data_IF_489679247371
#
_entry.id   IF_489679247371
#
_cell.length_a   1.000
_cell.length_b   1.000
_cell.length_c   1.000
_cell.angle_alpha   90.00
_cell.angle_beta   90.00
_cell.angle_gamma   90.00
#
_symmetry.space_group_name_H-M   'P 1'
#
loop_
_entity.id
_entity.type
_entity.pdbx_description
1 polymer ?
#
# COMPACT_ATOMS: atom_id res chain seq x y z
N UNK A 1 -11.84 -3.56 -29.10
CA UNK A 1 -11.45 -4.62 -28.14
C UNK A 1 -11.65 -4.80 -27.12
N UNK A 2 -13.37 -4.26 -27.35
CA UNK A 2 -14.08 -4.17 -26.30
C UNK A 2 -15.40 -4.95 -26.26
N UNK A 3 -15.32 -6.59 -26.48
CA UNK A 3 -16.82 -6.82 -26.75
C UNK A 3 -16.60 -7.78 -25.64
N UNK A 4 -15.94 -7.90 -24.77
CA UNK A 4 -15.77 -8.91 -23.49
C UNK A 4 -16.38 -8.13 -22.09
N UNK A 5 -16.32 -6.86 -21.85
CA UNK A 5 -16.84 -6.19 -20.81
C UNK A 5 -18.25 -5.88 -20.76
N UNK A 6 -19.16 -6.22 -21.78
CA UNK A 6 -20.40 -5.66 -22.14
C UNK A 6 -20.96 -7.23 -21.91
N UNK A 7 -20.30 -8.24 -21.69
CA UNK A 7 -21.27 -9.58 -20.94
C UNK A 7 -21.25 -9.79 -19.97
N UNK A 8 -20.45 -8.77 -19.08
CA UNK A 8 -20.26 -8.94 -17.11
C UNK A 8 -20.95 -8.36 -16.59
N UNK A 9 -22.53 -7.87 -16.80
CA UNK A 9 -23.88 -7.53 -15.95
C UNK A 9 -24.76 -9.11 -15.01
N UNK A 10 -24.28 -8.68 -14.05
CA UNK A 10 -25.64 -9.51 -12.66
C UNK A 10 -25.42 -10.92 -13.03
N UNK A 11 -24.28 -11.57 -12.81
CA UNK A 11 -24.49 -12.86 -11.81
C UNK A 11 -22.76 -12.45 -10.83
N UNK A 12 -23.15 -13.53 -9.93
CA UNK A 12 -21.85 -13.89 -8.91
C UNK A 12 -20.40 -14.35 -9.76
N UNK A 13 -20.78 -14.92 -11.10
CA UNK A 13 -19.48 -15.30 -12.01
C UNK A 13 -18.98 -14.31 -12.30
N UNK A 14 -19.65 -12.77 -12.85
CA UNK A 14 -19.24 -11.97 -12.88
C UNK A 14 -18.09 -10.59 -12.20
N UNK A 15 -18.13 -11.39 -10.68
CA UNK A 15 -17.00 -10.83 -9.91
C UNK A 15 -15.74 -11.54 -9.81
N UNK A 16 -16.10 -12.69 -10.00
CA UNK A 16 -14.75 -13.89 -9.95
C UNK A 16 -13.99 -14.18 -11.68
N UNK A 17 -15.04 -13.21 -12.89
CA UNK A 17 -14.21 -13.11 -14.03
C UNK A 17 -13.11 -11.71 -13.57
N UNK A 18 -13.94 -10.63 -13.01
CA UNK A 18 -12.82 -9.68 -12.96
C UNK A 18 -11.69 -9.81 -11.77
N UNK A 19 -12.19 -10.47 -10.90
CA UNK A 19 -10.84 -10.49 -10.41
C UNK A 19 -9.80 -11.36 -10.99
N UNK A 20 -10.08 -12.45 -11.79
CA UNK A 20 -9.31 -13.40 -12.44
C UNK A 20 -9.08 -12.77 -13.54
N UNK A 21 -9.27 -11.62 -14.36
CA UNK A 21 -8.98 -11.31 -15.70
C UNK A 21 -7.74 -9.97 -14.82
N UNK A 22 -8.53 -8.75 -14.29
CA UNK A 22 -7.81 -8.06 -13.71
C UNK A 22 -6.32 -8.35 -12.55
N UNK A 23 -6.02 -9.62 -11.93
CA UNK A 23 -5.18 -10.39 -11.41
C UNK A 23 -3.82 -11.05 -12.42
N UNK A 24 -4.77 -11.81 -14.01
CA UNK A 24 -4.12 -11.98 -14.75
C UNK A 24 -3.01 -10.69 -15.98
N UNK A 25 -3.81 -9.00 -16.02
CA UNK A 25 -3.46 -8.37 -16.74
C UNK A 25 -2.04 -7.67 -15.56
N UNK A 26 -2.20 -7.58 -14.56
CA UNK A 26 -1.48 -7.27 -13.56
C UNK A 26 0.22 -8.07 -13.37
N UNK A 27 -0.34 -9.75 -13.48
CA UNK A 27 0.97 -10.87 -13.49
C UNK A 27 1.72 -10.03 -15.12
N UNK A 28 1.21 -10.11 -16.00
CA UNK A 28 1.62 -9.58 -17.25
C UNK A 28 2.13 -8.46 -17.13
N UNK A 29 2.71 -7.50 -16.90
CA UNK A 29 2.61 -5.94 -15.83
C UNK A 29 2.00 -5.12 -16.70
N UNK A 30 0.64 -5.62 -17.32
CA UNK A 30 -0.60 -4.42 -17.40
C UNK A 30 -1.42 -4.21 -16.88
N UNK A 31 -0.54 -3.03 -15.93
CA UNK A 31 -1.26 -2.72 -14.34
C UNK A 31 -2.18 -2.11 -14.75
N UNK A 32 -2.23 -1.23 -15.49
CA UNK A 32 -3.30 -0.15 -16.02
C UNK A 32 -4.50 -0.72 -16.05
N UNK A 33 -4.45 -2.04 -17.30
CA UNK A 33 -5.73 -2.47 -17.19
C UNK A 33 -6.03 -3.28 -16.21
N UNK A 34 -5.28 -4.13 -15.24
CA UNK A 34 -5.73 -4.20 -14.11
C UNK A 34 -6.79 -3.16 -13.10
N UNK A 35 -5.70 -2.39 -13.25
CA UNK A 35 -6.61 -1.07 -11.89
C UNK A 35 -7.87 -0.57 -12.79
N UNK A 36 -8.19 -0.57 -13.98
CA UNK A 36 -9.01 -0.60 -14.39
C UNK A 36 -10.29 -1.29 -14.29
N UNK A 37 -10.47 -2.90 -14.80
CA UNK A 37 -10.82 -3.45 -14.31
C UNK A 37 -11.29 -3.69 -12.91
N UNK A 38 -10.56 -3.73 -11.89
CA UNK A 38 -10.99 -3.81 -10.69
C UNK A 38 -11.58 -2.36 -10.08
N UNK A 39 -11.80 -1.62 -10.67
CA UNK A 39 -11.89 -0.15 -10.40
C UNK A 39 -13.60 -0.58 -10.29
N UNK A 40 -14.03 -0.93 -12.28
CA UNK A 40 -15.03 -1.18 -12.52
C UNK A 40 -16.05 -1.96 -11.90
N UNK A 41 -15.53 -3.09 -11.26
CA UNK A 41 -15.77 -3.93 -10.19
C UNK A 41 -16.25 -2.91 -8.93
N UNK A 42 -15.57 -2.21 -8.30
CA UNK A 42 -15.61 -1.69 -7.61
C UNK A 42 -16.78 -0.69 -7.16
N UNK A 43 -17.42 -0.18 -8.96
CA UNK A 43 -18.17 0.63 -9.04
C UNK A 43 -19.63 0.00 -9.03
N UNK A 44 -19.65 -1.46 -8.71
CA UNK A 44 -21.06 -2.07 -8.94
C UNK A 44 -21.20 -2.02 -7.46
N UNK A 45 -22.87 -1.69 -7.67
CA UNK A 45 -23.89 -1.73 -6.72
C UNK A 45 -23.82 -3.25 -5.77
N UNK A 46 -23.85 -4.02 -6.81
CA UNK A 46 -24.73 -5.90 -6.13
C UNK A 46 -23.17 -6.04 -5.67
N UNK A 47 -22.16 -5.56 -5.01
CA UNK A 47 -21.19 -6.65 -4.31
C UNK A 47 -21.73 -6.53 -2.83
N UNK A 48 -21.43 -7.93 -2.54
CA UNK A 48 -21.52 -8.10 -0.98
C UNK A 48 -20.34 -7.68 -0.53
N UNK A 49 -20.44 -7.61 1.02
CA UNK A 49 -19.38 -6.99 2.07
C UNK A 49 -18.00 -7.81 1.41
N UNK A 50 -17.93 -8.95 1.58
CA UNK A 50 -16.63 -9.17 1.16
C UNK A 50 -15.81 -9.53 0.19
N UNK A 51 -17.31 -9.42 -1.28
CA UNK A 51 -16.91 -9.40 -2.51
C UNK A 51 -16.07 -8.03 -2.72
N UNK A 52 -16.71 -7.15 -2.00
CA UNK A 52 -15.87 -5.37 -1.57
C UNK A 52 -14.48 -5.50 -1.23
N UNK A 53 -14.35 -6.45 -0.12
CA UNK A 53 -13.51 -6.37 0.66
C UNK A 53 -12.06 -7.34 0.01
N UNK A 54 -12.72 -8.12 -1.07
CA UNK A 54 -11.96 -8.90 -1.82
C UNK A 54 -11.28 -7.85 -3.20
N UNK A 55 -11.88 -6.72 -3.62
CA UNK A 55 -12.13 -5.68 -4.46
C UNK A 55 -11.04 -4.75 -4.00
N UNK A 56 -11.02 -4.38 -2.85
CA UNK A 56 -10.01 -3.08 -2.52
C UNK A 56 -8.95 -3.69 -2.14
N UNK A 57 -8.78 -5.51 -1.99
CA UNK A 57 -7.16 -6.08 -1.82
C UNK A 57 -6.82 -6.04 -2.64
N UNK A 58 -7.47 -6.31 -3.98
CA UNK A 58 -6.92 -6.52 -5.29
C UNK A 58 -6.12 -4.84 -5.88
N UNK A 59 -7.43 -3.78 -5.72
CA UNK A 59 -6.70 -2.69 -6.19
C UNK A 59 -5.44 -2.11 -5.64
N UNK A 60 -5.59 -2.60 -3.93
CA UNK A 60 -4.05 -2.33 -3.35
C UNK A 60 -3.04 -2.88 -3.72
N UNK A 61 -3.25 -4.39 -4.45
CA UNK A 61 -2.15 -5.15 -5.17
C UNK A 61 -1.49 -4.44 -6.59
N UNK A 62 -2.73 -3.57 -7.37
CA UNK A 62 -2.63 -2.94 -8.42
C UNK A 62 -1.58 -1.91 -8.50
N UNK A 63 -2.20 -0.76 -7.34
CA UNK A 63 -1.31 0.04 -7.26
C UNK A 63 -0.15 -0.37 -6.73
N UNK A 64 0.31 -0.95 -5.73
CA UNK A 64 1.07 -1.43 -5.19
C UNK A 64 2.35 -1.79 -6.77
N UNK A 65 1.93 -2.62 -7.76
CA UNK A 65 2.35 -2.71 -8.99
C UNK A 65 3.02 -1.73 -9.87
N UNK A 66 1.99 -0.72 -9.47
CA UNK A 66 2.27 0.32 -10.16
C UNK A 66 2.82 1.32 -10.13
N UNK A 67 3.22 1.50 -8.74
CA UNK A 67 4.18 2.53 -7.84
C UNK A 67 3.43 3.34 -6.77
N UNK A 68 1.92 3.34 -7.20
CA UNK A 68 1.19 4.43 -6.86
C UNK A 68 0.97 3.98 -5.18
N UNK A 69 1.84 4.36 -4.50
CA UNK A 69 1.94 3.78 -2.99
C UNK A 69 1.32 4.56 -1.95
N UNK A 70 0.22 5.62 -2.33
CA UNK A 70 -0.29 6.74 -1.14
C UNK A 70 -1.74 5.87 -1.60
N UNK A 71 -1.99 5.61 -2.90
CA UNK A 71 -3.33 4.85 -3.14
C UNK A 71 -3.17 3.53 -2.72
N UNK A 72 -2.18 2.97 -2.80
CA UNK A 72 -2.04 1.69 -1.90
C UNK A 72 -2.21 1.39 -0.36
N UNK A 73 -2.15 2.09 -0.01
CA UNK A 73 -1.76 2.56 1.41
C UNK A 73 -3.25 2.47 1.97
N UNK A 74 -4.42 3.66 1.23
CA UNK A 74 -5.81 3.96 1.19
C UNK A 74 -6.33 2.45 1.06
N UNK A 75 -6.31 1.81 -0.09
CA UNK A 75 -6.96 0.47 0.28
C UNK A 75 -6.34 -0.30 1.11
N UNK A 76 -5.27 -0.77 1.52
CA UNK A 76 -4.91 -1.36 2.84
C UNK A 76 -5.49 -1.10 3.68
N UNK A 77 -5.49 0.04 4.24
CA UNK A 77 -5.90 0.61 5.69
C UNK A 77 -7.42 0.34 5.98
N UNK A 78 -8.35 0.26 5.16
CA UNK A 78 -9.36 -0.41 5.21
C UNK A 78 -9.55 -1.73 5.26
N UNK A 79 -8.65 -2.39 5.14
CA UNK A 79 -8.59 -4.06 5.25
C UNK A 79 -8.59 -4.18 6.88
N UNK A 80 -7.48 -2.91 7.62
CA UNK A 80 -6.88 -3.30 8.67
C UNK A 80 -7.30 -3.75 10.25
N UNK A 81 -8.76 -3.84 9.86
CA UNK A 81 -9.87 -3.82 11.28
C UNK A 81 -10.43 -5.35 10.59
N UNK A 82 -10.34 -6.00 9.63
CA UNK A 82 -11.07 -6.93 9.03
C UNK A 82 -10.15 -8.17 9.17
N UNK A 83 -10.61 -9.07 10.43
CA UNK A 83 -10.13 -10.17 10.62
C UNK A 83 -9.34 -11.00 9.94
N UNK A 84 -10.07 -11.56 8.24
CA UNK A 84 -9.44 -12.25 7.42
C UNK A 84 -8.25 -11.80 6.90
N UNK A 85 -8.28 -10.54 6.52
CA UNK A 85 -7.98 -9.25 5.64
C UNK A 85 -6.49 -8.20 6.34
N UNK A 86 -6.35 -8.85 7.86
CA UNK A 86 -5.60 -7.48 8.71
C UNK A 86 -4.27 -8.16 8.33
N UNK A 87 -4.09 -9.20 8.74
CA UNK A 87 -2.19 -9.46 8.65
C UNK A 87 -1.76 -9.39 7.04
N UNK A 88 -2.57 -9.75 6.40
CA UNK A 88 -2.08 -9.34 5.21
C UNK A 88 -2.20 -7.70 4.43
N UNK A 89 -3.51 -7.10 5.05
CA UNK A 89 -2.92 -5.90 4.90
C UNK A 89 -1.86 -5.18 5.86
N UNK A 90 -1.74 -5.46 6.74
CA UNK A 90 -0.62 -4.94 7.67
C UNK A 90 1.12 -5.50 7.05
N UNK A 91 0.75 -6.42 6.79
CA UNK A 91 2.07 -6.61 5.80
C UNK A 91 2.48 -5.80 4.36
N UNK A 92 0.68 -5.77 3.90
CA UNK A 92 1.27 -4.83 2.66
C UNK A 92 1.89 -2.98 3.48
N UNK A 93 1.14 -3.07 4.20
CA UNK A 93 1.13 -1.66 4.54
C UNK A 93 3.17 -1.13 4.74
N UNK A 94 3.78 -2.16 5.57
CA UNK A 94 4.56 -2.36 6.11
C UNK A 94 5.99 -2.33 4.89
N UNK A 95 5.47 -3.48 3.93
CA UNK A 95 6.46 -3.04 2.55
C UNK A 95 6.15 -1.52 2.42
N UNK A 96 4.73 -0.81 1.74
CA UNK A 96 4.36 0.16 1.69
C UNK A 96 5.72 1.79 2.07
N UNK A 97 5.41 1.44 3.46
CA UNK A 97 6.37 2.22 4.46
C UNK A 97 8.03 1.93 4.33
N UNK A 98 8.42 0.68 3.88
CA UNK A 98 9.78 0.50 3.52
C UNK A 98 10.15 0.91 2.80
N UNK A 99 9.48 1.22 1.71
CA UNK A 99 9.70 1.33 -0.02
C UNK A 99 9.84 3.42 0.12
N UNK A 100 8.90 3.51 0.97
CA UNK A 100 8.17 5.25 1.25
C UNK A 100 10.08 5.62 1.71
N UNK A 101 10.44 4.91 2.75
CA UNK A 101 11.12 5.27 4.03
C UNK A 101 10.07 6.16 5.02
N UNK A 102 8.94 5.44 4.91
CA UNK A 102 8.42 6.39 6.72
C UNK A 102 8.57 5.08 7.45
N UNK A 103 9.61 5.51 8.47
CA UNK A 103 9.95 4.86 9.42
C UNK A 103 9.13 4.49 10.30
N UNK A 104 8.31 5.44 10.87
CA UNK A 104 7.69 5.68 12.13
C UNK A 104 6.37 4.79 11.74
N UNK A 105 5.75 4.88 10.61
CA UNK A 105 4.83 4.37 10.13
C UNK A 105 5.29 2.73 10.44
N UNK A 106 6.16 2.18 9.87
CA UNK A 106 6.75 0.89 9.56
C UNK A 106 6.78 0.49 10.75
N UNK A 107 7.39 0.94 11.89
CA UNK A 107 7.50 0.51 13.10
C UNK A 107 6.04 0.14 13.99
N UNK A 108 5.06 1.18 13.53
CA UNK A 108 3.32 1.11 14.50
C UNK A 108 3.00 -0.32 13.52
N UNK A 109 3.06 -0.21 12.63
CA UNK A 109 2.42 -1.66 12.11
C UNK A 109 3.15 -2.69 12.36
N UNK A 110 4.92 -2.82 12.37
CA UNK A 110 5.89 -4.03 12.36
C UNK A 110 4.85 -4.48 14.09
N UNK A 111 5.16 -3.36 14.89
CA UNK A 111 4.57 -3.67 16.14
C UNK A 111 3.10 -4.53 16.43
N UNK A 112 1.96 -3.65 15.82
CA UNK A 112 0.71 -4.60 15.37
C UNK A 112 0.42 -6.19 14.76
N UNK A 113 1.49 -6.36 13.81
CA UNK A 113 2.53 -7.71 13.08
C UNK A 113 2.56 -8.66 14.62
N UNK A 114 3.67 -7.91 15.07
CA UNK A 114 4.24 -8.40 16.70
C UNK A 114 3.22 -9.19 17.26
N UNK A 115 2.19 -8.06 18.21
CA UNK A 115 0.77 -8.51 18.62
C UNK A 115 0.31 -9.55 18.04
N UNK A 116 -0.12 -9.56 16.82
CA UNK A 116 -0.68 -10.91 15.95
C UNK A 116 0.30 -12.23 16.10
N UNK A 117 1.74 -12.30 16.13
CA UNK A 117 2.34 -13.60 16.75
C UNK A 117 3.16 -13.83 15.67
N UNK A 118 3.45 -12.51 14.71
CA UNK A 118 4.72 -12.14 13.69
C UNK A 118 5.79 -11.81 14.31
N UNK A 119 6.69 -12.91 15.10
CA UNK A 119 7.56 -12.27 16.06
C UNK A 119 9.04 -12.00 14.93
N UNK A 120 8.69 -12.79 13.53
CA UNK A 120 10.19 -11.89 13.07
C UNK A 120 10.20 -10.39 13.02
N UNK A 121 9.24 -9.70 12.64
CA UNK A 121 9.30 -8.27 12.68
C UNK A 121 9.87 -7.71 13.96
N UNK A 122 10.08 -8.24 14.77
CA UNK A 122 10.94 -7.74 16.07
C UNK A 122 12.50 -7.24 15.60
N UNK A 123 12.89 -8.01 14.77
CA UNK A 123 14.09 -8.01 14.60
C UNK A 123 13.91 -6.20 13.22
N UNK A 124 13.05 -6.84 12.54
CA UNK A 124 12.65 -5.21 11.24
C UNK A 124 12.71 -3.79 12.14
N UNK A 125 11.85 -4.17 13.25
CA UNK A 125 11.65 -2.70 14.15
C UNK A 125 12.78 -2.35 14.58
N UNK A 126 13.97 -2.91 15.25
CA UNK A 126 15.33 -2.41 15.52
C UNK A 126 15.95 -1.59 14.23
N UNK A 127 16.10 -2.59 13.07
CA UNK A 127 16.42 -1.84 12.08
C UNK A 127 15.91 -0.16 11.32
N UNK A 128 14.21 -0.29 11.61
CA UNK A 128 13.66 0.83 11.30
C UNK A 128 14.41 2.04 12.41
N UNK A 129 14.60 1.59 13.56
CA UNK A 129 14.80 2.58 14.88
C UNK A 129 15.98 2.68 14.35
N UNK A 130 17.27 2.63 13.81
CA UNK A 130 18.20 3.18 13.41
C UNK A 130 18.23 3.29 12.05
N UNK A 131 17.55 3.62 11.05
CA UNK A 131 16.95 4.14 9.76
C UNK A 131 16.55 5.64 10.50
N UNK A 132 15.70 5.62 11.36
CA UNK A 132 14.92 6.98 11.43
C UNK A 132 16.05 7.67 12.22
N UNK A 133 16.88 6.89 13.59
CA UNK A 133 18.25 7.72 14.05
C UNK A 133 18.70 8.49 13.08
N UNK A 134 19.28 7.59 11.73
CA UNK A 134 19.99 7.89 10.82
C UNK A 134 19.55 9.27 9.86
N UNK A 135 18.24 8.82 9.96
CA UNK A 135 16.88 10.15 9.00
C UNK A 135 16.97 11.08 9.71
N UNK A 136 17.25 11.25 11.11
CA UNK A 136 17.25 12.95 11.82
C UNK A 136 18.83 13.09 12.25
N UNK A 137 19.89 12.69 12.04
CA UNK A 137 21.25 13.06 12.13
C UNK A 137 21.41 13.84 10.86
N UNK A 138 21.04 13.44 9.71
CA UNK A 138 21.14 13.73 8.63
C UNK A 138 20.50 15.62 8.58
N UNK A 139 19.29 15.10 8.81
CA UNK A 139 18.45 16.65 8.70
C UNK A 139 19.03 17.63 10.16
N UNK A 140 19.72 17.30 10.96
CA UNK A 140 20.17 18.40 11.79
C UNK A 140 21.92 18.74 11.52
N UNK A 141 22.06 17.94 10.37
CA UNK A 141 22.97 18.38 10.26
C UNK A 141 23.30 19.51 8.87
N UNK A 142 22.09 19.00 8.21
CA UNK A 142 21.44 19.94 6.80
C UNK A 142 21.14 21.23 7.40
N UNK A 143 20.71 21.84 8.74
CA UNK A 143 19.63 22.65 9.51
C UNK A 143 21.31 23.42 10.13
N UNK A 144 21.85 22.60 10.28
CA UNK A 144 23.05 23.38 11.08
C UNK A 144 24.12 24.05 9.72
N UNK A 145 24.04 23.09 8.52
CA UNK A 145 24.68 23.93 7.52
C UNK A 145 24.09 25.15 6.89
N UNK A 146 22.58 25.14 6.72
CA UNK A 146 21.79 26.32 6.74
C UNK A 146 22.23 27.18 7.25
N UNK A 147 21.90 27.36 8.44
CA UNK A 147 22.02 28.22 9.66
C UNK A 147 23.41 28.69 9.70
N UNK A 148 24.69 28.24 9.56
CA UNK A 148 26.07 29.29 8.90
C UNK A 148 25.79 29.37 8.33
N UNK A 149 25.31 29.10 6.44
CA UNK A 149 25.14 29.59 5.03
C UNK A 149 24.49 31.35 5.81
N UNK A 150 23.49 31.34 6.21
CA UNK A 150 22.80 32.33 6.28
C UNK A 150 23.60 33.78 7.34
N UNK A 151 24.07 33.15 8.12
CA UNK A 151 25.21 33.56 9.16
C UNK A 151 26.17 34.24 8.30
N UNK A 152 26.80 33.64 7.60
CA UNK A 152 27.84 34.01 6.17
C UNK A 152 27.01 35.37 5.48
N UNK A 153 25.92 35.21 4.94
CA UNK A 153 25.49 35.53 4.01
C UNK A 153 24.94 36.86 4.49
N UNK A 154 24.60 37.49 5.40
CA UNK A 154 24.09 38.45 6.44
C UNK A 154 25.67 39.49 7.53
N UNK A 155 26.76 38.91 6.88
CA UNK A 155 28.16 39.80 7.00
C UNK A 155 28.87 40.79 5.82
N UNK A 156 27.92 40.28 4.95
CA UNK A 156 28.20 41.49 3.89
C UNK A 156 27.84 42.45 3.24
#
# INVERSE_FOLDING_TARGET
MDLFLDMLKEDTGTVEAHLTLGNLFRSRGEVDRAIRIHQTLMESASLTYEQRLLAVQQLGRDYMAAGLYDRAEDMFNQLTDETEFRVGALQQLLQIYQLTSDWQKAIEVAERLVKLGKDKQRIEIAHFYCELALQQMGNDDMDRADGVAEKRCRRR
#
